data_IF_297572564403
#
_entry.id   IF_297572564403
#
_cell.length_a   1.000
_cell.length_b   1.000
_cell.length_c   1.000
_cell.angle_alpha   90.00
_cell.angle_beta   90.00
_cell.angle_gamma   90.00
#
_symmetry.space_group_name_H-M   'P 1'
#
loop_
_entity.id
_entity.type
_entity.pdbx_description
1 polymer ?
#
# COMPACT_ATOMS: atom_id res chain seq x y z
N UNK A 1 -32.59 7.59 15.73
CA UNK A 1 -31.86 7.07 14.31
C UNK A 1 -30.38 8.03 14.56
N UNK A 2 -29.38 7.82 14.53
CA UNK A 2 -28.01 8.64 14.66
C UNK A 2 -27.75 8.73 12.58
N UNK A 3 -27.58 9.25 11.96
CA UNK A 3 -27.20 9.15 10.81
C UNK A 3 -25.65 8.70 10.50
N UNK A 4 -26.11 7.55 10.10
CA UNK A 4 -24.96 6.57 9.30
C UNK A 4 -23.73 7.69 8.78
N UNK A 5 -22.60 7.77 9.12
CA UNK A 5 -21.89 9.14 8.89
C UNK A 5 -21.24 8.31 7.16
N UNK A 6 -21.60 9.23 6.24
CA UNK A 6 -21.95 8.84 5.01
C UNK A 6 -20.28 9.18 4.52
N UNK A 7 -20.02 8.09 3.40
CA UNK A 7 -18.49 8.19 3.17
C UNK A 7 -17.85 9.62 2.45
N UNK A 8 -16.53 9.84 2.58
CA UNK A 8 -16.20 11.75 2.15
C UNK A 8 -15.07 11.11 1.75
N UNK A 9 -15.34 12.14 0.47
CA UNK A 9 -13.90 12.47 -0.38
C UNK A 9 -13.13 13.51 0.29
N UNK A 10 -11.83 13.69 0.08
CA UNK A 10 -10.78 14.62 0.31
C UNK A 10 -10.30 14.96 -0.30
N UNK A 11 -10.11 16.45 -0.84
CA UNK A 11 -8.56 16.47 -1.63
C UNK A 11 -7.49 15.66 -2.20
N UNK A 12 -7.22 16.40 -2.84
CA UNK A 12 -5.73 15.55 -3.51
C UNK A 12 -4.90 16.72 -3.36
N UNK A 13 -3.71 16.46 -2.61
CA UNK A 13 -3.09 17.99 -1.18
C UNK A 13 -1.71 17.03 -1.68
N UNK A 14 -1.45 15.97 -2.87
CA UNK A 14 0.03 15.33 -3.08
C UNK A 14 -0.23 15.96 -4.43
N UNK A 15 -1.09 16.60 -5.61
CA UNK A 15 -0.68 17.01 -6.80
C UNK A 15 0.10 16.07 -7.15
N UNK A 16 0.72 14.59 -7.52
CA UNK A 16 1.78 13.97 -8.12
C UNK A 16 3.03 14.02 -7.59
N UNK A 17 3.44 15.13 -6.21
CA UNK A 17 4.20 15.07 -5.56
C UNK A 17 4.62 14.15 -4.42
N UNK A 18 5.00 12.67 -5.35
CA UNK A 18 5.09 11.80 -4.35
C UNK A 18 6.24 11.16 -3.79
N UNK A 19 7.36 11.56 -4.94
CA UNK A 19 9.26 11.36 -4.88
C UNK A 19 9.77 12.62 -4.07
N UNK A 20 9.71 12.53 -2.68
CA UNK A 20 9.76 13.67 -1.84
C UNK A 20 11.19 13.17 -1.29
N UNK A 21 11.67 12.04 -1.58
CA UNK A 21 13.24 11.60 -0.74
C UNK A 21 13.13 11.33 0.73
N UNK A 22 12.08 11.83 1.34
CA UNK A 22 12.14 11.39 2.82
C UNK A 22 10.62 9.87 3.04
N UNK A 23 11.34 8.97 3.28
CA UNK A 23 11.09 8.01 3.57
C UNK A 23 9.94 8.08 4.54
N UNK A 24 8.53 7.13 4.39
CA UNK A 24 7.53 7.42 5.52
C UNK A 24 6.72 8.71 5.13
N UNK A 25 6.95 9.63 4.20
CA UNK A 25 6.39 10.98 4.31
C UNK A 25 5.45 10.62 3.57
N UNK A 26 5.40 10.41 2.10
CA UNK A 26 4.19 10.06 0.92
C UNK A 26 3.51 8.21 1.14
N UNK A 27 2.94 8.22 1.74
CA UNK A 27 3.00 6.57 1.55
C UNK A 27 1.32 6.48 0.25
N UNK A 28 1.40 5.19 -0.63
CA UNK A 28 -0.03 4.95 -1.59
C UNK A 28 -0.27 3.72 -0.61
N UNK A 29 -1.70 3.79 -1.10
CA UNK A 29 -2.10 2.52 -0.91
C UNK A 29 -3.55 1.89 -2.11
N UNK A 30 -3.51 0.28 -2.28
CA UNK A 30 -4.29 0.10 -2.97
C UNK A 30 -4.99 -1.66 -2.72
N UNK A 31 -5.77 -1.90 -3.67
CA UNK A 31 -6.41 -3.37 -3.54
C UNK A 31 -6.06 -4.07 -4.51
N UNK A 32 -5.51 -4.86 -4.93
CA UNK A 32 -5.56 -5.84 -6.28
C UNK A 32 -6.65 -7.06 -5.90
N UNK A 33 -7.08 -7.59 -6.84
CA UNK A 33 -7.64 -9.14 -6.74
C UNK A 33 -6.58 -10.10 -7.33
N UNK A 34 -6.38 -11.56 -6.92
CA UNK A 34 -5.86 -12.20 -7.14
C UNK A 34 -6.78 -13.78 -7.20
N UNK A 35 -6.39 -14.33 -8.52
CA UNK A 35 -7.10 -15.38 -8.74
C UNK A 35 -6.08 -16.69 -8.67
N UNK A 36 -6.11 -17.42 -7.86
CA UNK A 36 -5.30 -18.73 -7.59
C UNK A 36 -5.81 -19.95 -7.91
N UNK A 37 -6.01 -20.92 -8.29
CA UNK A 37 -6.31 -22.38 -8.62
C UNK A 37 -7.09 -22.49 -8.84
N UNK A 38 -8.00 -22.93 -9.70
CA UNK A 38 -9.61 -23.00 -10.02
C UNK A 38 -10.21 -21.93 -9.61
N UNK A 39 -9.86 -20.99 -10.12
CA UNK A 39 -10.35 -19.47 -10.04
C UNK A 39 -11.04 -18.91 -8.21
N UNK A 40 -10.51 -19.79 -7.71
CA UNK A 40 -10.51 -19.18 -6.11
C UNK A 40 -10.21 -17.40 -6.12
N UNK A 41 -10.73 -16.56 -5.04
CA UNK A 41 -10.50 -15.24 -5.39
C UNK A 41 -9.48 -14.67 -3.51
N UNK A 42 -8.75 -14.17 -3.88
CA UNK A 42 -8.21 -13.32 -2.82
C UNK A 42 -7.93 -11.83 -3.11
N UNK A 43 -7.94 -10.95 -1.93
CA UNK A 43 -7.84 -9.87 -2.62
C UNK A 43 -6.11 -9.22 -1.42
N UNK A 44 -5.51 -8.27 -1.81
CA UNK A 44 -4.26 -7.85 -1.46
C UNK A 44 -4.25 -6.38 -1.45
N UNK A 45 -4.37 -5.92 -0.19
CA UNK A 45 -4.17 -4.60 0.46
C UNK A 45 -2.63 -4.32 0.44
N UNK A 46 -2.50 -3.07 0.33
CA UNK A 46 -0.66 -2.87 0.31
C UNK A 46 -0.78 -1.40 0.62
N UNK A 47 0.01 -0.97 1.48
CA UNK A 47 1.07 -0.01 1.49
C UNK A 47 2.28 0.32 0.87
N UNK A 48 2.72 1.50 0.06
CA UNK A 48 4.09 1.28 -0.11
C UNK A 48 4.53 3.07 -0.16
N UNK A 49 5.56 2.76 0.47
CA UNK A 49 6.07 4.28 0.27
C UNK A 49 6.68 4.80 -0.84
N UNK A 50 6.24 6.06 -1.47
CA UNK A 50 6.51 6.14 -2.37
C UNK A 50 7.94 7.15 -2.87
N UNK A 51 8.59 7.61 -1.93
CA UNK A 51 10.12 7.18 -2.06
C UNK A 51 11.03 6.65 -2.60
N UNK A 52 10.77 5.24 -1.76
CA UNK A 52 12.09 3.94 -1.44
C UNK A 52 11.12 2.71 -2.54
N UNK A 53 9.97 2.89 -2.89
CA UNK A 53 9.15 1.92 -3.58
C UNK A 53 9.25 0.78 -2.51
N UNK A 54 9.33 0.88 -0.85
CA UNK A 54 8.97 -0.16 0.25
C UNK A 54 7.93 -0.37 0.08
N UNK A 55 7.51 -1.90 0.69
CA UNK A 55 6.44 -2.55 0.49
C UNK A 55 6.43 -2.07 2.06
N UNK A 56 5.73 -1.21 3.13
CA UNK A 56 5.62 -1.32 4.04
C UNK A 56 4.59 -1.86 4.75
N UNK A 57 3.89 -2.24 4.21
CA UNK A 57 2.52 -3.22 5.13
C UNK A 57 1.78 -4.05 4.04
N UNK A 58 1.18 -5.38 4.34
CA UNK A 58 0.35 -5.47 3.16
C UNK A 58 -0.60 -6.37 3.99
N UNK A 59 -2.25 -6.85 3.54
CA UNK A 59 -2.86 -7.78 4.31
C UNK A 59 -3.60 -8.35 2.92
N UNK A 60 -3.67 -9.98 3.27
CA UNK A 60 -4.22 -10.68 2.40
C UNK A 60 -5.32 -11.33 2.63
N UNK A 61 -6.61 -10.75 2.05
CA UNK A 61 -8.28 -11.47 2.76
C UNK A 61 -8.40 -12.37 1.97
N UNK A 62 -9.50 -13.50 2.12
CA UNK A 62 -10.71 -14.00 1.48
C UNK A 62 -11.79 -12.53 0.79
N UNK A 63 -12.01 -11.67 1.73
CA UNK A 63 -13.11 -10.64 1.59
C UNK A 63 -12.56 -9.05 1.11
N UNK A 64 -12.93 -8.65 0.47
CA UNK A 64 -13.08 -7.04 0.73
C UNK A 64 -13.88 -6.42 1.64
N UNK A 65 -14.07 -6.56 2.85
CA UNK A 65 -14.61 -5.82 3.68
C UNK A 65 -13.26 -4.97 4.09
N UNK A 66 -14.24 -4.14 4.91
CA UNK A 66 -13.48 -2.97 5.27
C UNK A 66 -12.09 -3.11 6.08
N UNK A 67 -11.77 -4.13 6.95
CA UNK A 67 -10.95 -4.94 7.65
C UNK A 67 -9.44 -4.98 6.60
N UNK A 68 -10.09 -5.04 5.68
CA UNK A 68 -8.53 -5.14 4.72
C UNK A 68 -7.77 -4.27 4.42
N UNK A 69 -8.39 -3.26 4.63
CA UNK A 69 -7.61 -1.64 4.86
C UNK A 69 -7.50 -1.55 5.91
N UNK A 70 -8.03 -1.38 7.13
CA UNK A 70 -8.07 -1.02 8.34
C UNK A 70 -6.83 -1.80 9.06
N UNK A 71 -6.60 -2.95 8.85
CA UNK A 71 -5.87 -4.32 9.23
C UNK A 71 -4.27 -3.86 8.59
N UNK A 72 -4.00 -3.73 7.61
CA UNK A 72 -3.29 -2.99 6.52
C UNK A 72 -2.50 -1.77 6.89
N UNK A 73 -3.46 -0.60 7.41
CA UNK A 73 -2.90 0.07 8.31
C UNK A 73 -2.55 -0.27 9.64
N UNK A 74 -2.84 -0.99 10.80
CA UNK A 74 -2.62 -1.51 11.74
C UNK A 74 -1.41 -2.48 12.08
N UNK A 75 -1.28 -2.72 10.42
CA UNK A 75 0.38 -3.58 10.37
C UNK A 75 1.50 -2.41 9.96
N UNK A 76 1.18 -1.57 9.06
CA UNK A 76 2.00 -0.31 8.79
C UNK A 76 2.36 0.32 10.73
N UNK A 77 1.54 0.53 11.50
CA UNK A 77 1.81 0.98 12.48
C UNK A 77 2.48 0.08 13.17
N UNK A 78 2.22 -0.90 13.45
CA UNK A 78 3.05 -2.05 14.55
C UNK A 78 4.57 -2.31 13.49
N UNK A 79 4.80 -1.92 12.38
CA UNK A 79 6.09 -2.94 12.24
C UNK A 79 6.66 -1.40 11.48
N UNK A 80 6.31 -0.28 11.78
CA UNK A 80 6.97 1.02 10.71
C UNK A 80 6.46 2.06 11.10
N UNK A 81 5.93 2.21 12.66
CA UNK A 81 5.62 3.62 13.42
C UNK A 81 6.73 4.70 13.55
N UNK A 82 8.23 3.82 13.51
CA UNK A 82 9.47 4.74 13.06
C UNK A 82 9.49 5.42 12.11
N UNK A 83 8.74 5.43 10.94
CA UNK A 83 8.46 5.83 10.05
C UNK A 83 7.36 7.07 9.47
N UNK A 84 6.77 6.94 10.54
CA UNK A 84 5.18 7.56 10.29
C UNK A 84 5.41 8.90 10.94
N UNK A 85 5.53 9.92 10.68
CA UNK A 85 5.51 11.33 11.33
C UNK A 85 4.28 12.02 11.48
N UNK A 86 3.88 13.30 11.84
CA UNK A 86 2.57 14.12 11.58
C UNK A 86 2.29 14.67 10.74
N UNK A 87 3.52 14.58 9.03
CA UNK A 87 3.85 15.28 7.99
C UNK A 87 3.33 13.98 7.04
N UNK A 88 2.88 12.75 7.97
CA UNK A 88 2.35 11.30 6.55
C UNK A 88 1.75 11.74 6.14
N UNK A 89 1.48 11.98 4.87
CA UNK A 89 0.32 11.50 3.85
C UNK A 89 0.19 10.03 3.69
N UNK A 90 -1.19 9.47 3.03
CA UNK A 90 -1.43 8.53 2.63
C UNK A 90 -2.41 8.67 1.43
N UNK A 91 -2.00 8.01 -0.32
CA UNK A 91 -2.62 8.54 -1.01
C UNK A 91 -3.11 7.25 -1.69
N UNK A 92 -4.75 7.50 -1.85
CA UNK A 92 -5.40 6.66 -2.26
C UNK A 92 -6.01 7.00 -3.53
N UNK A 93 -7.04 5.85 -4.15
CA UNK A 93 -7.95 6.55 -5.05
C UNK A 93 -9.73 6.60 -4.24
N UNK A 94 -10.78 7.24 -4.90
CA UNK A 94 -12.22 7.42 -4.26
C UNK A 94 -12.73 6.18 -3.96
N UNK A 95 -12.21 5.13 -3.78
CA UNK A 95 -13.11 3.86 -3.75
C UNK A 95 -13.82 3.24 -2.18
N UNK A 96 -14.87 2.52 -1.60
CA UNK A 96 -15.50 2.57 -0.96
C UNK A 96 -14.97 2.49 -0.04
N UNK A 97 -13.82 1.81 0.46
CA UNK A 97 -12.65 1.37 1.38
C UNK A 97 -12.35 2.87 1.95
N UNK A 98 -11.32 3.50 1.15
CA UNK A 98 -10.87 4.95 1.14
C UNK A 98 -11.46 6.02 1.45
N UNK A 99 -12.69 6.31 1.19
CA UNK A 99 -13.83 6.80 1.00
C UNK A 99 -14.48 6.54 2.91
N UNK A 100 -14.45 5.45 3.01
CA UNK A 100 -14.91 4.97 4.52
C UNK A 100 -14.53 5.99 5.98
N UNK A 101 -15.90 6.41 6.82
CA UNK A 101 -15.25 6.89 7.56
C UNK A 101 -14.50 6.19 8.67
N UNK A 102 -14.57 4.77 8.99
CA UNK A 102 -14.07 4.02 9.71
C UNK A 102 -12.69 4.29 9.47
N UNK A 103 -12.21 4.00 7.92
CA UNK A 103 -11.11 4.02 7.41
C UNK A 103 -10.20 5.50 7.49
N UNK A 104 -10.86 6.87 7.65
CA UNK A 104 -10.47 7.82 8.34
C UNK A 104 -10.13 8.12 9.41
N UNK A 105 -11.05 7.75 10.33
CA UNK A 105 -10.86 7.62 11.73
C UNK A 105 -9.80 6.92 11.97
N UNK A 106 -9.69 5.65 11.58
CA UNK A 106 -7.98 4.97 11.68
C UNK A 106 -7.02 5.96 11.43
N UNK A 107 -7.18 6.65 9.96
CA UNK A 107 -6.23 7.49 9.83
C UNK A 107 -5.97 8.85 10.89
N UNK A 108 -6.68 8.74 11.23
CA UNK A 108 -6.96 10.24 12.04
C UNK A 108 -6.51 9.78 13.51
N UNK A 109 -6.82 8.64 14.18
CA UNK A 109 -5.88 8.60 15.18
C UNK A 109 -4.56 8.34 15.24
N UNK A 110 -4.33 8.05 14.33
CA UNK A 110 -2.58 7.44 14.03
C UNK A 110 -2.04 8.93 13.51
N UNK A 111 -2.58 10.05 13.84
CA UNK A 111 -2.50 11.33 13.08
C UNK A 111 -1.49 11.49 11.39
N UNK A 112 -2.36 10.20 10.60
CA UNK A 112 -2.02 10.06 9.01
C UNK A 112 -2.78 11.31 8.18
N UNK A 113 -2.35 12.23 7.32
CA UNK A 113 -2.75 12.89 6.88
C UNK A 113 -3.72 12.11 5.20
N UNK A 114 -4.62 12.72 5.15
CA UNK A 114 -5.41 11.55 3.82
C UNK A 114 -5.64 12.40 2.36
N UNK A 115 -5.01 11.93 1.19
CA UNK A 115 -5.18 12.19 0.15
C UNK A 115 -5.95 11.58 -0.97
N UNK A 116 -6.39 11.92 -1.84
CA UNK A 116 -7.16 11.10 -2.74
C UNK A 116 -6.90 11.36 -3.87
N UNK A 117 -6.95 10.82 -5.09
CA UNK A 117 -6.96 11.08 -6.00
C UNK A 117 -7.79 11.30 -7.45
N UNK A 118 -8.30 12.43 -8.14
CA UNK A 118 -9.44 11.89 -8.63
C UNK A 118 -9.83 11.07 -9.37
N UNK A 119 -11.26 10.69 -9.94
CA UNK A 119 -11.85 9.77 -10.82
C UNK A 119 -11.16 9.70 -11.65
N UNK A 120 -10.54 8.87 -12.16
CA UNK A 120 -10.27 8.52 -13.54
C UNK A 120 -8.45 8.92 -13.63
N UNK A 121 -8.39 9.14 -12.86
CA UNK A 121 -6.91 9.91 -12.98
C UNK A 121 -5.59 8.61 -12.66
N UNK A 122 -5.38 7.80 -13.55
CA UNK A 122 -3.95 6.67 -13.65
C UNK A 122 -3.02 7.39 -13.16
N UNK A 123 -2.31 8.55 -13.86
CA UNK A 123 -1.09 9.08 -13.22
C UNK A 123 -0.57 9.04 -11.80
N UNK A 124 -2.50 9.16 -10.89
CA UNK A 124 -1.85 9.42 -9.48
C UNK A 124 -1.41 8.09 -8.79
N UNK A 125 -1.79 7.07 -9.26
CA UNK A 125 -1.64 5.73 -8.60
C UNK A 125 -0.32 4.96 -9.49
N UNK A 126 0.64 5.42 -10.17
CA UNK A 126 1.41 4.66 -11.08
C UNK A 126 2.48 4.23 -10.36
N UNK A 127 3.02 4.39 -9.56
CA UNK A 127 3.84 3.50 -8.48
C UNK A 127 2.99 2.19 -7.94
N UNK A 128 1.82 2.48 -7.34
CA UNK A 128 1.35 1.24 -7.44
C UNK A 128 0.85 0.13 -8.31
N UNK A 129 0.35 0.76 -9.29
CA UNK A 129 0.14 0.07 -10.50
C UNK A 129 1.47 -0.71 -10.82
N UNK A 130 2.41 -0.04 -10.93
CA UNK A 130 4.21 -0.72 -11.09
C UNK A 130 4.42 -2.29 -10.74
N UNK A 131 3.79 -1.68 -9.11
CA UNK A 131 4.41 -2.82 -8.20
C UNK A 131 3.51 -3.55 -8.45
N UNK A 132 2.42 -3.28 -8.62
CA UNK A 132 1.46 -4.75 -8.72
C UNK A 132 1.55 -5.49 -10.00
N UNK A 133 2.05 -5.02 -11.05
CA UNK A 133 2.20 -5.32 -12.52
C UNK A 133 3.62 -6.38 -12.17
N UNK A 134 4.58 -6.04 -11.86
CA UNK A 134 5.69 -6.52 -11.24
C UNK A 134 5.37 -7.82 -10.41
N UNK A 135 4.58 -7.45 -9.06
CA UNK A 135 3.34 -8.37 -8.35
C UNK A 135 3.60 -9.48 -9.04
N UNK A 136 2.25 -9.62 -9.82
CA UNK A 136 1.76 -10.16 -10.54
C UNK A 136 2.22 -11.01 -11.73
N UNK A 137 3.66 -10.86 -12.61
CA UNK A 137 4.54 -11.36 -13.33
C UNK A 137 5.80 -12.27 -12.74
N UNK A 138 5.72 -11.58 -11.40
CA UNK A 138 7.04 -12.68 -10.77
C UNK A 138 6.80 -13.80 -9.72
N UNK A 139 5.16 -13.67 -9.94
CA UNK A 139 4.66 -14.65 -8.53
C UNK A 139 3.98 -15.76 -9.53
N UNK A 140 3.92 -17.09 -8.71
CA UNK A 140 3.29 -18.26 -9.05
C UNK A 140 2.14 -18.30 -8.54
N UNK A 141 1.11 -17.27 -8.26
CA UNK A 141 -0.23 -17.32 -7.78
C UNK A 141 -1.02 -18.28 -8.15
N UNK A 142 -1.49 -18.52 -9.81
CA UNK A 142 -1.73 -19.39 -10.56
C UNK A 142 -1.57 -20.22 -9.65
N UNK A 143 -0.58 -21.05 -9.70
CA UNK A 143 -0.17 -22.32 -8.90
C UNK A 143 -0.42 -22.75 -7.61
N UNK A 144 -1.10 -21.75 -6.52
CA UNK A 144 -1.25 -21.82 -5.05
C UNK A 144 -2.53 -22.54 -5.35
N UNK A 145 -2.95 -24.01 -4.81
CA UNK A 145 -3.84 -24.58 -4.57
C UNK A 145 -5.11 -24.20 -3.03
N UNK A 146 -4.29 -23.25 -2.26
CA UNK A 146 -4.51 -23.21 -0.85
C UNK A 146 -4.48 -21.60 -0.78
N UNK A 147 -5.63 -20.77 0.32
CA UNK A 147 -4.77 -19.70 0.85
C UNK A 147 -3.44 -19.34 1.31
N UNK A 148 -3.10 -20.38 1.63
CA UNK A 148 -2.23 -20.93 2.85
C UNK A 148 -1.23 -20.97 2.18
N UNK A 149 -1.30 -21.56 1.16
CA UNK A 149 0.29 -21.45 -0.14
C UNK A 149 0.59 -20.15 -0.64
N UNK A 150 -0.92 -19.28 -1.21
CA UNK A 150 -1.00 -18.21 -1.89
C UNK A 150 -0.57 -17.31 -0.87
N UNK A 151 -0.54 -17.11 0.99
CA UNK A 151 0.13 -16.10 1.82
C UNK A 151 1.12 -16.73 1.65
N UNK A 152 1.83 -17.65 1.74
CA UNK A 152 3.55 -17.69 1.49
C UNK A 152 3.62 -17.36 0.74
N UNK A 153 3.38 -17.48 -0.58
CA UNK A 153 3.62 -16.92 -1.92
C UNK A 153 3.87 -15.42 -1.98
N UNK A 154 2.43 -14.82 -1.74
CA UNK A 154 2.39 -13.35 -1.25
C UNK A 154 4.16 -12.53 -0.13
N UNK A 155 4.24 -13.20 1.08
CA UNK A 155 4.99 -12.93 1.63
C UNK A 155 6.48 -13.36 1.33
N UNK A 156 6.78 -14.30 0.41
CA UNK A 156 8.15 -15.25 -0.13
C UNK A 156 8.35 -13.49 -0.98
N UNK A 157 7.42 -13.24 -2.09
CA UNK A 157 7.75 -11.96 -2.90
C UNK A 157 8.02 -10.94 -2.16
N UNK A 158 6.88 -10.24 -0.77
CA UNK A 158 7.48 -9.10 -0.39
C UNK A 158 8.90 -8.91 0.50
N UNK A 159 9.13 -9.96 0.93
CA UNK A 159 10.69 -10.51 1.00
C UNK A 159 11.59 -9.58 0.09
N UNK A 160 11.47 -10.94 -1.01
CA UNK A 160 12.16 -10.50 -2.19
C UNK A 160 12.26 -9.26 -2.51
N UNK A 161 10.69 -8.62 -2.84
CA UNK A 161 10.62 -7.65 -3.35
C UNK A 161 12.03 -6.09 -2.91
N UNK A 162 11.13 -6.11 -1.44
CA UNK A 162 11.68 -5.00 -0.39
C UNK A 162 13.30 -5.20 -0.53
N UNK A 163 13.58 -6.78 -0.20
CA UNK A 163 15.32 -6.88 0.66
C UNK A 163 16.30 -7.54 -0.74
N UNK A 164 15.94 -8.02 -1.73
CA UNK A 164 16.61 -8.36 -2.83
C UNK A 164 16.37 -7.90 -4.20
N UNK A 165 14.97 -7.28 -4.61
CA UNK A 165 15.05 -6.97 -5.92
C UNK A 165 15.86 -5.42 -6.01
N UNK A 166 17.01 -5.53 -6.61
CA UNK A 166 17.60 -4.23 -6.93
C UNK A 166 16.65 -3.55 -8.59
N UNK A 167 16.55 -2.16 -7.92
CA UNK A 167 15.75 -1.47 -8.90
C UNK A 167 16.76 0.03 -9.24
N UNK A 168 16.96 0.19 -10.51
CA UNK A 168 17.34 1.01 -11.64
C UNK A 168 16.98 2.48 -11.13
N UNK A 169 15.71 2.27 -10.71
CA UNK A 169 15.38 3.58 -10.34
C UNK A 169 15.29 4.34 -9.45
N UNK A 170 16.43 3.36 -8.30
CA UNK A 170 16.87 3.41 -6.92
C UNK A 170 18.72 3.07 -6.86
N UNK A 171 19.13 3.87 -7.74
CA UNK A 171 20.50 2.89 -8.03
C UNK A 171 21.09 1.99 -7.82
N UNK A 172 19.96 0.99 -8.13
CA UNK A 172 19.93 -0.41 -8.19
C UNK A 172 20.40 -0.69 -6.63
N UNK A 173 19.79 -0.14 -5.80
CA UNK A 173 19.83 -0.18 -4.43
C UNK A 173 18.28 -1.39 -4.61
N UNK A 174 18.09 -2.26 -3.54
CA UNK A 174 16.44 -2.87 -2.89
C UNK A 174 15.81 -1.69 -2.71
N UNK A 175 14.44 -1.71 -2.32
CA UNK A 175 13.91 -0.72 -1.77
C UNK A 175 14.41 -0.24 -0.24
N UNK A 176 14.88 -1.49 0.50
CA UNK A 176 15.08 -1.50 2.11
C UNK A 176 16.55 -0.37 2.29
N UNK A 177 17.44 -0.93 1.05
CA UNK A 177 18.91 -0.53 1.34
C UNK A 177 18.57 1.00 0.54
N UNK A 178 17.33 1.16 -0.33
CA UNK A 178 17.09 2.73 -0.18
C UNK A 178 16.65 3.58 0.63
N UNK A 179 15.99 3.05 1.51
CA UNK A 179 15.61 3.65 2.20
C UNK A 179 16.44 4.13 3.43
N UNK A 180 17.41 2.77 3.63
CA UNK A 180 18.50 3.15 5.01
C UNK A 180 19.48 4.19 4.09
N UNK A 181 20.32 4.06 3.12
CA UNK A 181 20.73 5.38 2.18
C UNK A 181 19.88 6.53 2.64
N UNK A 182 18.76 6.95 2.48
CA UNK A 182 18.02 8.17 2.54
C UNK A 182 18.30 8.74 3.62
N UNK A 183 17.57 7.67 4.99
CA UNK A 183 18.06 7.72 6.55
C UNK A 183 19.40 8.02 7.01
N UNK A 184 20.43 7.56 6.17
CA UNK A 184 21.93 8.32 6.85
C UNK A 184 22.31 9.42 6.02
N UNK A 185 21.48 9.90 5.05
CA UNK A 185 22.09 11.04 4.20
C UNK A 185 20.81 12.57 4.68
N UNK A 186 20.29 12.32 5.54
CA UNK A 186 19.28 13.28 6.20
C UNK A 186 19.82 13.97 7.64
#
# INVERSE_FOLDING_TARGET
MKATKEHSILPNLLNREFKQEVPGKVLLTDITYLFYKNGHKAYLSTVLDASTNEVLAYNLSKSLKIDIVTDTIEKLISSNKFLISSDTFIHSDQGVHYTSPIFQKILKNYSIGQSMSRRGNCWDNAPQESFFGHFKDETNIKNCNTFEELLKEVSNYMDYYNNYRGQWNLKKMTPVKYRNHLLSTA
#
